data_IF_125897446728
#
_entry.id   IF_125897446728
#
_cell.length_a   1.000
_cell.length_b   1.000
_cell.length_c   1.000
_cell.angle_alpha   90.00
_cell.angle_beta   90.00
_cell.angle_gamma   90.00
#
_symmetry.space_group_name_H-M   'P 1'
#
loop_
_entity.id
_entity.type
_entity.pdbx_description
1 polymer ?
#
# COMPACT_ATOMS: atom_id res chain seq x y z
N UNK A 1 23.89 12.01 19.74
CA UNK A 1 22.93 11.60 19.50
C UNK A 1 23.17 10.32 19.23
N UNK A 2 22.29 9.10 20.11
CA UNK A 2 22.51 8.15 19.54
C UNK A 2 21.82 7.71 18.49
N UNK A 3 22.31 6.70 17.29
CA UNK A 3 21.26 6.29 16.00
C UNK A 3 20.10 5.44 16.95
N UNK A 4 18.67 5.60 16.30
CA UNK A 4 17.65 4.97 17.00
C UNK A 4 18.07 3.30 16.94
N UNK A 5 18.01 2.93 18.45
CA UNK A 5 17.94 1.29 18.54
C UNK A 5 17.69 0.64 17.52
N UNK A 6 17.22 0.45 16.36
CA UNK A 6 16.02 -0.29 15.64
C UNK A 6 16.50 -0.24 14.03
N UNK A 7 18.05 -0.73 13.39
CA UNK A 7 17.89 -0.50 11.95
C UNK A 7 17.99 -2.25 12.04
N UNK A 8 16.87 -2.65 11.86
CA UNK A 8 16.91 -4.38 11.25
C UNK A 8 16.98 -4.02 9.75
N UNK A 9 17.71 -4.56 9.45
CA UNK A 9 18.18 -5.16 7.58
C UNK A 9 17.38 -6.52 7.40
N UNK A 10 16.73 -6.29 6.70
CA UNK A 10 16.03 -7.93 6.35
C UNK A 10 16.86 -7.98 4.96
N UNK A 11 17.12 -9.22 4.51
CA UNK A 11 17.68 -9.67 2.93
C UNK A 11 16.32 -10.72 2.82
N UNK A 12 15.95 -10.17 1.49
CA UNK A 12 15.29 -11.11 0.21
C UNK A 12 16.24 -11.91 -0.43
N UNK A 13 16.57 -13.43 -0.53
CA UNK A 13 17.53 -14.11 -1.34
C UNK A 13 16.34 -15.23 -1.97
N UNK A 14 15.48 -14.78 -2.81
CA UNK A 14 14.82 -15.35 -3.39
C UNK A 14 14.43 -15.34 -5.17
N UNK A 15 14.72 -16.60 -5.41
CA UNK A 15 14.49 -16.45 -7.01
C UNK A 15 15.49 -15.78 -7.97
N UNK A 16 16.94 -15.71 -7.25
CA UNK A 16 18.12 -15.15 -7.79
C UNK A 16 17.97 -13.26 -7.78
N UNK A 17 17.04 -12.85 -6.77
CA UNK A 17 17.08 -11.78 -6.71
C UNK A 17 17.44 -11.44 -5.12
N UNK A 18 18.53 -10.42 -5.02
CA UNK A 18 19.31 -9.74 -3.54
C UNK A 18 18.70 -8.36 -3.57
N UNK A 19 16.96 -8.52 -2.53
CA UNK A 19 17.21 -7.36 -1.89
C UNK A 19 17.20 -7.01 -0.82
N UNK A 20 17.54 -6.13 -0.20
CA UNK A 20 17.81 -5.60 1.36
C UNK A 20 16.68 -4.59 1.54
N UNK A 21 15.93 -4.60 2.44
CA UNK A 21 15.27 -3.43 3.37
C UNK A 21 15.33 -2.93 4.72
N UNK A 22 16.06 -1.95 4.93
CA UNK A 22 16.47 -1.26 6.24
C UNK A 22 15.01 -0.68 7.08
N UNK A 23 14.82 -1.32 7.82
CA UNK A 23 13.64 -0.54 9.04
C UNK A 23 14.47 0.41 10.00
N UNK A 24 13.36 1.46 10.74
CA UNK A 24 12.04 1.50 9.71
C UNK A 24 12.25 1.82 8.00
N UNK A 25 10.99 1.19 7.37
CA UNK A 25 11.08 1.43 6.30
C UNK A 25 9.77 2.67 6.07
N UNK A 26 10.18 3.73 4.91
CA UNK A 26 9.27 4.41 4.37
C UNK A 26 8.59 4.49 3.17
N UNK A 27 6.95 4.20 3.17
CA UNK A 27 6.22 3.54 2.15
C UNK A 27 5.87 4.87 1.42
N UNK A 28 4.91 5.69 0.46
CA UNK A 28 4.73 6.49 -0.12
C UNK A 28 3.55 7.44 0.65
N UNK A 29 3.24 8.05 0.19
CA UNK A 29 1.16 8.73 0.48
C UNK A 29 0.67 8.41 -0.11
N UNK A 30 -1.09 9.11 -0.26
CA UNK A 30 -1.91 9.15 -1.27
C UNK A 30 -1.74 8.72 -2.67
N UNK A 31 -2.03 8.21 -3.57
CA UNK A 31 -2.24 8.16 -4.63
C UNK A 31 -3.75 8.68 -5.21
N UNK A 32 -4.71 8.32 -4.44
CA UNK A 32 -6.29 8.73 -4.91
C UNK A 32 -6.51 10.08 -4.41
N UNK A 33 -6.28 10.82 -3.88
CA UNK A 33 -6.97 12.25 -3.20
C UNK A 33 -5.89 13.29 -3.87
N UNK A 34 -4.64 12.71 -4.51
CA UNK A 34 -3.95 14.35 -4.56
C UNK A 34 -4.15 14.31 -6.15
N UNK A 35 -4.57 13.25 -7.07
CA UNK A 35 -5.20 13.55 -8.31
C UNK A 35 -6.37 14.47 -8.45
N UNK A 36 -7.21 14.02 -7.11
CA UNK A 36 -8.71 15.12 -7.53
C UNK A 36 -8.31 16.27 -6.79
N UNK A 37 -7.38 16.98 -6.42
CA UNK A 37 -6.58 18.25 -6.12
C UNK A 37 -6.29 18.93 -7.45
N UNK A 38 -5.68 17.94 -8.65
CA UNK A 38 -5.31 18.05 -9.62
C UNK A 38 -6.27 17.67 -10.55
N UNK A 39 -7.37 17.76 -10.54
CA UNK A 39 -8.57 18.08 -11.65
C UNK A 39 -8.86 16.72 -11.72
N UNK A 40 -9.56 15.38 -10.64
CA UNK A 40 -9.55 14.20 -11.53
C UNK A 40 -10.80 14.36 -10.89
N UNK A 41 -12.19 14.08 -11.55
CA UNK A 41 -13.68 14.14 -11.18
C UNK A 41 -14.29 13.07 -10.66
N UNK A 42 -13.95 11.87 -11.13
CA UNK A 42 -14.48 10.47 -10.66
C UNK A 42 -15.08 10.09 -11.87
N UNK A 43 -15.20 10.58 -12.94
CA UNK A 43 -16.32 10.42 -13.98
C UNK A 43 -15.67 8.99 -14.70
N UNK A 44 -14.23 8.70 -14.72
CA UNK A 44 -13.47 7.42 -14.82
C UNK A 44 -12.91 7.29 -14.01
N UNK A 45 -12.26 5.98 -14.23
CA UNK A 45 -11.30 5.21 -12.99
C UNK A 45 -9.91 6.08 -13.05
N UNK A 46 -9.40 5.80 -11.81
CA UNK A 46 -8.31 6.54 -11.12
C UNK A 46 -7.03 6.49 -12.42
N UNK A 47 -7.50 4.76 -12.86
CA UNK A 47 -6.53 4.30 -13.82
C UNK A 47 -6.64 5.00 -15.17
N UNK A 48 -7.58 4.90 -15.52
CA UNK A 48 -7.59 5.81 -16.79
C UNK A 48 -7.53 7.02 -17.14
N UNK A 49 -7.58 8.06 -16.08
CA UNK A 49 -6.95 9.87 -15.61
C UNK A 49 -5.79 9.60 -15.66
N UNK A 50 -5.33 8.82 -14.96
CA UNK A 50 -3.50 8.81 -14.85
C UNK A 50 -2.84 8.36 -16.51
N UNK A 51 -3.43 7.39 -16.87
CA UNK A 51 -3.16 7.61 -18.16
C UNK A 51 -2.96 8.51 -19.10
N UNK A 52 -4.34 9.30 -18.70
CA UNK A 52 -4.54 10.68 -19.75
C UNK A 52 -3.83 11.62 -18.93
N UNK A 53 -3.31 11.06 -18.07
CA UNK A 53 -2.62 12.85 -16.94
C UNK A 53 -1.35 12.45 -16.69
N UNK A 54 -0.41 11.79 -17.08
CA UNK A 54 1.29 10.47 -16.65
C UNK A 54 1.54 11.74 -15.79
N UNK A 55 1.87 12.82 -16.16
CA UNK A 55 2.84 13.85 -15.47
C UNK A 55 2.41 13.77 -14.08
N UNK A 56 0.91 14.18 -13.98
CA UNK A 56 0.69 14.17 -12.47
C UNK A 56 0.54 13.26 -11.44
N UNK A 57 0.79 11.95 -11.76
CA UNK A 57 1.53 11.24 -11.23
C UNK A 57 3.06 10.74 -10.55
N UNK A 58 3.30 11.28 -12.17
CA UNK A 58 5.41 11.50 -11.88
C UNK A 58 5.77 12.39 -10.85
N UNK A 59 5.47 13.58 -11.08
CA UNK A 59 5.41 14.87 -10.41
C UNK A 59 5.30 14.38 -8.97
N UNK A 60 4.07 13.89 -8.76
CA UNK A 60 3.50 13.56 -7.18
C UNK A 60 4.55 12.38 -6.73
N UNK A 61 4.90 11.35 -7.22
CA UNK A 61 5.51 10.29 -6.52
C UNK A 61 7.11 10.55 -6.70
N UNK A 62 7.42 11.74 -7.34
CA UNK A 62 9.13 12.23 -7.23
C UNK A 62 9.10 13.35 -6.05
N UNK A 63 7.95 14.08 -5.81
CA UNK A 63 7.74 14.29 -4.41
C UNK A 63 7.59 13.59 -3.08
N UNK A 64 7.25 12.81 -2.89
CA UNK A 64 7.38 11.54 -2.46
C UNK A 64 8.70 11.08 -2.23
N UNK A 65 9.56 10.35 -3.17
CA UNK A 65 11.03 9.99 -2.91
C UNK A 65 11.49 11.54 -2.71
N UNK A 66 11.19 12.29 -2.85
CA UNK A 66 11.85 13.65 -2.19
C UNK A 66 11.74 13.65 -0.48
N UNK A 67 10.89 13.39 -0.24
CA UNK A 67 10.21 13.63 0.80
C UNK A 67 11.42 12.48 2.29
N UNK A 68 11.13 11.57 1.55
CA UNK A 68 11.85 10.36 2.24
C UNK A 68 11.27 8.90 1.62
N UNK A 69 10.14 8.74 0.78
CA UNK A 69 9.79 7.33 0.41
C UNK A 69 10.98 6.75 0.31
N UNK A 70 10.86 5.38 0.36
CA UNK A 70 12.06 4.57 -0.21
C UNK A 70 11.16 3.12 -1.17
N UNK A 71 9.74 2.94 -1.19
CA UNK A 71 9.04 2.35 -1.82
C UNK A 71 8.06 3.40 -2.25
N UNK A 72 7.58 3.49 -3.42
CA UNK A 72 6.32 4.05 -4.56
C UNK A 72 5.23 2.58 -5.10
N UNK A 73 4.15 3.01 -4.50
CA UNK A 73 2.74 1.92 -4.95
C UNK A 73 2.81 3.08 -6.50
N UNK A 74 2.22 1.50 -7.70
CA UNK A 74 2.03 1.73 -8.81
C UNK A 74 0.40 2.23 -8.56
N UNK A 75 0.01 3.15 -9.84
CA UNK A 75 -0.98 3.87 -9.54
C UNK A 75 -2.27 2.39 -10.46
N UNK A 76 -2.22 0.80 -9.95
CA UNK A 76 -2.89 0.04 -9.71
C UNK A 76 -4.40 -0.05 -9.32
N UNK A 77 -4.43 0.56 -8.15
CA UNK A 77 -5.21 -0.11 -7.00
C UNK A 77 -6.51 -0.67 -7.90
N UNK A 78 -6.58 -0.05 -8.84
CA UNK A 78 -8.34 -0.66 -9.45
C UNK A 78 -7.92 -1.54 -10.54
N UNK A 79 -6.94 -2.02 -11.16
CA UNK A 79 -6.21 -2.65 -12.31
C UNK A 79 -6.43 -4.18 -11.86
N UNK A 80 -6.91 -4.45 -11.07
CA UNK A 80 -7.19 -6.22 -11.73
C UNK A 80 -8.97 -6.18 -12.49
N UNK A 81 -8.50 -7.53 -13.43
CA UNK A 81 -9.88 -7.61 -14.25
C UNK A 81 -11.30 -7.21 -14.20
N UNK A 82 -11.59 -7.24 -13.09
CA UNK A 82 -13.32 -7.40 -12.37
C UNK A 82 -13.19 -5.70 -12.57
N UNK A 83 -12.67 -4.88 -11.91
CA UNK A 83 -12.64 -2.97 -12.04
C UNK A 83 -12.42 -2.73 -13.08
N UNK A 84 -11.10 -2.91 -13.51
CA UNK A 84 -11.51 -2.46 -14.95
C UNK A 84 -12.42 -2.73 -15.95
N UNK A 85 -12.73 -4.10 -15.89
CA UNK A 85 -14.28 -4.19 -16.73
C UNK A 85 -15.25 -3.57 -16.37
N UNK A 86 -15.39 -3.31 -14.67
CA UNK A 86 -16.84 -2.32 -14.33
C UNK A 86 -16.97 -0.83 -15.09
N UNK A 87 -15.79 -0.43 -15.30
CA UNK A 87 -15.24 1.20 -15.78
C UNK A 87 -15.13 1.02 -17.10
N UNK A 88 -15.64 -0.20 -17.87
CA UNK A 88 -15.33 0.07 -19.38
C UNK A 88 -14.19 -0.14 -20.01
N UNK A 89 -13.39 -0.78 -19.23
CA UNK A 89 -11.60 -0.88 -19.68
C UNK A 89 -11.66 -2.11 -20.78
N UNK A 90 -11.98 -2.27 -22.15
CA UNK A 90 -11.85 -3.25 -23.08
C UNK A 90 -10.19 -4.00 -23.45
N UNK A 91 -9.29 -3.19 -22.61
CA UNK A 91 -7.76 -3.25 -22.93
C UNK A 91 -7.45 -4.05 -22.09
N UNK A 92 -6.38 -5.77 -23.36
CA UNK A 92 -5.82 -6.65 -21.94
C UNK A 92 -5.07 -6.01 -20.58
N UNK A 93 -5.68 -6.18 -19.48
CA UNK A 93 -5.45 -6.29 -18.36
C UNK A 93 -4.19 -6.40 -17.77
N UNK A 94 -3.41 -7.33 -18.33
CA UNK A 94 -1.29 -7.20 -18.00
C UNK A 94 -1.03 -5.84 -18.53
N UNK A 95 -1.24 -5.54 -20.67
CA UNK A 95 -0.87 -4.52 -20.92
C UNK A 95 -0.96 -3.01 -20.09
N UNK A 96 -2.45 -3.29 -19.55
CA UNK A 96 -2.97 -1.75 -18.80
C UNK A 96 -2.49 -1.17 -17.61
N UNK A 97 -1.95 -2.54 -16.79
CA UNK A 97 -1.27 -2.67 -15.96
C UNK A 97 0.71 -2.67 -15.92
N UNK A 98 1.11 -2.92 -16.82
CA UNK A 98 2.49 -2.44 -17.08
C UNK A 98 2.70 -1.17 -17.69
N UNK A 99 1.07 -0.60 -18.56
CA UNK A 99 1.72 1.36 -18.43
C UNK A 99 1.71 1.95 -17.41
N UNK A 100 0.93 1.66 -16.47
CA UNK A 100 0.60 2.55 -15.48
C UNK A 100 1.85 2.13 -14.53
N UNK A 101 1.81 0.78 -14.47
CA UNK A 101 3.59 0.81 -13.42
C UNK A 101 5.24 1.38 -13.95
N UNK A 102 4.93 1.19 -15.62
CA UNK A 102 5.79 2.61 -16.07
C UNK A 102 6.68 3.67 -15.39
N UNK A 103 5.24 4.22 -15.12
CA UNK A 103 4.72 5.59 -15.00
C UNK A 103 5.53 5.50 -13.46
N UNK A 104 5.18 4.54 -12.33
CA UNK A 104 6.23 5.05 -11.28
C UNK A 104 7.53 4.59 -11.51
N UNK A 105 8.19 3.83 -12.14
CA UNK A 105 9.70 3.08 -12.57
C UNK A 105 10.37 4.48 -12.63
N UNK A 106 9.43 5.08 -13.96
CA UNK A 106 9.96 6.37 -14.34
C UNK A 106 10.24 7.57 -13.00
N UNK A 107 8.59 7.50 -12.66
CA UNK A 107 8.88 8.53 -11.20
C UNK A 107 9.93 8.14 -9.60
N UNK A 108 10.67 6.92 -9.80
CA UNK A 108 11.26 6.26 -8.93
C UNK A 108 12.79 6.62 -9.15
N UNK A 109 13.32 6.34 -10.70
CA UNK A 109 14.81 6.94 -11.28
C UNK A 109 15.64 6.30 -10.42
N UNK A 110 15.52 5.18 -10.01
CA UNK A 110 16.29 4.14 -9.08
C UNK A 110 16.75 4.78 -7.86
N UNK A 111 15.74 6.09 -7.02
CA UNK A 111 16.08 5.82 -6.07
C UNK A 111 14.93 5.30 -5.32
N UNK A 112 14.14 4.70 -5.34
CA UNK A 112 13.09 3.96 -4.70
C UNK A 112 12.63 2.87 -4.94
N UNK A 113 12.57 1.62 -4.70
CA UNK A 113 11.26 0.43 -5.33
C UNK A 113 10.12 1.11 -5.46
N UNK A 114 10.05 -0.05 -6.44
CA UNK A 114 8.34 0.02 -7.24
C UNK A 114 7.55 -1.30 -6.12
N UNK A 115 6.69 -1.08 -5.97
CA UNK A 115 5.65 -1.78 -5.63
C UNK A 115 4.32 -2.35 -6.09
N UNK A 116 3.82 -3.07 -6.97
CA UNK A 116 2.90 -3.45 -7.50
C UNK A 116 1.60 -3.14 -6.59
N UNK A 117 0.98 -2.52 -6.63
CA UNK A 117 -0.36 -2.18 -5.70
C UNK A 117 -1.43 -2.75 -6.46
N UNK A 118 -2.24 -3.46 -5.62
CA UNK A 118 -3.59 -4.68 -5.97
C UNK A 118 -3.87 -4.23 -4.62
N UNK A 119 -5.70 -3.75 -4.93
CA UNK A 119 -6.52 -3.74 -3.78
C UNK A 119 -8.07 -4.50 -4.14
N UNK A 120 -8.57 -4.97 -3.30
CA UNK A 120 -9.89 -5.80 -3.20
C UNK A 120 -10.88 -5.70 -4.81
N UNK A 121 -11.18 -6.57 -5.32
CA UNK A 121 -11.62 -6.84 -6.36
C UNK A 121 -12.95 -6.03 -6.29
N UNK A 122 -13.56 -6.17 -5.48
CA UNK A 122 -15.34 -5.96 -5.14
C UNK A 122 -16.00 -7.28 -5.02
N UNK A 123 -15.80 -8.12 -5.21
CA UNK A 123 -16.50 -9.62 -5.20
C UNK A 123 -16.26 -9.90 -3.84
N UNK A 124 -17.32 -10.98 -3.79
CA UNK A 124 -17.14 -11.58 -2.38
C UNK A 124 -17.90 -13.19 -3.01
N UNK A 125 -17.61 -13.86 -2.07
CA UNK A 125 -18.14 -15.20 -1.79
C UNK A 125 -19.39 -15.44 -0.98
N UNK A 126 -19.94 -16.77 -1.65
CA UNK A 126 -21.42 -17.01 -0.57
C UNK A 126 -21.08 -16.88 0.80
N UNK A 127 -21.52 -16.28 1.80
CA UNK A 127 -23.20 -15.50 1.48
C UNK A 127 -23.12 -14.15 0.61
N UNK A 128 -22.43 -13.50 1.56
CA UNK A 128 -22.26 -12.38 0.86
C UNK A 128 -22.04 -11.84 -0.31
N UNK A 129 -22.13 -12.46 -1.46
CA UNK A 129 -22.12 -12.73 -3.06
C UNK A 129 -21.99 -13.81 -3.43
N UNK A 130 -22.05 -14.06 -4.83
CA UNK A 130 -22.13 -15.23 -5.78
C UNK A 130 -21.10 -15.32 -6.34
N UNK A 131 -19.63 -14.94 -6.39
CA UNK A 131 -18.43 -15.37 -6.47
C UNK A 131 -17.75 -16.20 -6.00
N UNK A 132 -17.23 -16.90 -7.13
CA UNK A 132 -16.15 -18.43 -6.72
C UNK A 132 -14.74 -17.71 -6.34
N UNK A 133 -14.01 -18.40 -5.44
CA UNK A 133 -12.77 -18.12 -4.89
C UNK A 133 -11.55 -17.92 -6.73
N UNK A 134 -11.75 -19.01 -7.63
CA UNK A 134 -11.16 -19.32 -8.62
C UNK A 134 -11.41 -17.57 -9.10
N UNK A 135 -12.24 -17.50 -9.32
CA UNK A 135 -12.58 -15.80 -10.31
C UNK A 135 -11.94 -14.74 -9.62
N UNK A 136 -11.83 -14.70 -8.06
CA UNK A 136 -10.61 -13.62 -7.52
C UNK A 136 -9.54 -14.28 -7.54
N UNK A 137 -8.73 -15.55 -7.95
CA UNK A 137 -7.60 -15.56 -7.99
C UNK A 137 -7.30 -14.75 -9.48
N UNK A 138 -8.19 -16.22 -10.62
CA UNK A 138 -7.79 -15.20 -11.83
C UNK A 138 -7.99 -13.87 -12.54
N UNK A 139 -9.12 -13.04 -11.18
CA UNK A 139 -8.83 -11.52 -11.55
C UNK A 139 -7.23 -10.75 -11.17
N UNK A 140 -6.73 -11.33 -10.17
CA UNK A 140 -5.38 -10.82 -9.49
C UNK A 140 -4.40 -11.38 -10.62
N UNK A 141 -4.19 -12.73 -11.23
CA UNK A 141 -3.49 -13.28 -11.66
C UNK A 141 -3.20 -12.21 -13.10
N UNK A 142 -4.01 -12.25 -13.73
CA UNK A 142 -4.00 -10.94 -14.60
C UNK A 142 -3.43 -9.51 -14.58
N UNK A 143 -3.45 -9.21 -13.61
CA UNK A 143 -3.00 -7.52 -12.89
C UNK A 143 -1.47 -8.33 -12.71
N UNK A 144 -1.03 -9.03 -11.96
CA UNK A 144 -0.03 -9.62 -11.52
C UNK A 144 1.03 -9.93 -12.88
N UNK A 145 0.07 -10.29 -13.67
CA UNK A 145 1.21 -10.72 -15.04
C UNK A 145 1.69 -9.52 -15.61
N UNK A 146 0.61 -8.16 -15.80
CA UNK A 146 1.26 -6.94 -15.94
C UNK A 146 1.92 -5.94 -15.37
N UNK A 147 2.16 -6.92 -13.95
CA UNK A 147 3.26 -6.01 -13.07
C UNK A 147 4.35 -6.94 -12.73
N UNK A 148 4.49 -7.88 -13.56
CA UNK A 148 5.46 -8.77 -13.53
C UNK A 148 6.11 -8.31 -14.62
N UNK A 149 5.57 -8.01 -15.80
CA UNK A 149 6.39 -7.74 -17.28
C UNK A 149 6.74 -6.47 -16.74
N UNK A 150 6.30 -5.26 -15.70
CA UNK A 150 6.97 -3.67 -15.65
C UNK A 150 8.16 -3.59 -14.69
N UNK A 151 7.97 -5.22 -14.01
CA UNK A 151 9.23 -5.45 -13.38
C UNK A 151 9.30 -5.08 -11.75
N UNK A 152 8.01 -5.02 -11.75
CA UNK A 152 8.10 -4.49 -9.74
C UNK A 152 8.56 -5.13 -8.42
N UNK A 153 9.39 -4.38 -7.88
CA UNK A 153 10.66 -4.85 -6.53
C UNK A 153 9.54 -5.93 -5.73
N UNK A 154 8.25 -5.33 -5.44
CA UNK A 154 7.40 -6.31 -4.57
C UNK A 154 6.25 -5.88 -5.11
N UNK A 155 5.62 -6.75 -4.15
CA UNK A 155 3.85 -6.40 -3.87
C UNK A 155 3.16 -5.96 -3.05
N UNK A 156 2.26 -5.24 -3.12
CA UNK A 156 1.55 -4.71 -1.87
C UNK A 156 -0.02 -4.82 -2.35
N UNK A 157 -0.72 -5.60 -1.73
CA UNK A 157 -2.18 -6.07 -1.25
C UNK A 157 -2.82 -5.18 -0.33
N UNK A 158 -3.30 -3.55 -0.55
CA UNK A 158 -3.56 -3.02 0.19
C UNK A 158 -5.36 -2.55 0.07
N UNK A 159 -5.53 -2.31 0.99
CA UNK A 159 -6.51 -2.30 1.70
C UNK A 159 -7.99 -3.25 1.80
N UNK A 160 -7.73 -4.34 2.14
CA UNK A 160 -7.96 -5.23 2.14
C UNK A 160 -9.22 -5.40 2.97
N UNK A 161 -10.51 -6.06 2.59
CA UNK A 161 -11.75 -5.92 3.26
C UNK A 161 -12.39 -7.49 3.53
N UNK A 162 -11.68 -8.55 2.88
CA UNK A 162 -11.90 -9.70 3.05
C UNK A 162 -10.95 -10.79 3.06
N UNK A 163 -11.04 -11.27 3.94
CA UNK A 163 -9.67 -12.65 4.19
C UNK A 163 -9.57 -13.45 2.78
N UNK A 164 -10.87 -13.84 1.89
CA UNK A 164 -10.55 -14.68 0.91
C UNK A 164 -9.90 -13.90 -0.43
N UNK A 165 -10.52 -12.35 -0.33
CA UNK A 165 -10.06 -11.49 -1.56
C UNK A 165 -8.44 -11.76 -1.35
N UNK A 166 -7.64 -11.41 -0.43
CA UNK A 166 -6.39 -11.35 0.53
C UNK A 166 -5.92 -12.53 -0.36
N UNK A 167 -6.01 -13.40 0.45
CA UNK A 167 -5.73 -15.08 -0.11
C UNK A 167 -5.45 -14.89 -1.44
N UNK A 168 -6.87 -14.65 -2.35
CA UNK A 168 -6.57 -15.22 -4.07
C UNK A 168 -5.48 -14.33 -4.42
N UNK A 169 -5.35 -12.90 -4.10
CA UNK A 169 -4.18 -12.16 -4.49
C UNK A 169 -2.64 -12.47 -3.85
N UNK A 170 -2.54 -13.53 -2.71
CA UNK A 170 -1.50 -14.14 -2.28
C UNK A 170 -1.32 -14.59 -3.46
N UNK A 171 -2.44 -15.49 -3.49
CA UNK A 171 -1.76 -16.62 -4.43
C UNK A 171 -1.68 -16.68 -6.07
N UNK A 172 -2.69 -15.36 -6.23
CA UNK A 172 -1.97 -15.48 -8.09
C UNK A 172 -0.87 -14.81 -7.87
N UNK A 173 -0.19 -14.06 -6.91
CA UNK A 173 1.08 -13.23 -6.88
C UNK A 173 2.40 -14.79 -6.58
N UNK A 174 1.78 -15.47 -5.59
CA UNK A 174 2.98 -16.63 -5.06
C UNK A 174 2.98 -18.14 -6.26
N UNK A 175 1.89 -17.66 -7.27
CA UNK A 175 2.15 -18.72 -8.56
C UNK A 175 2.89 -18.25 -9.64
N UNK A 176 3.40 -16.83 -9.24
CA UNK A 176 4.53 -16.80 -10.78
C UNK A 176 5.81 -15.99 -10.04
N UNK A 177 5.93 -15.54 -8.60
CA UNK A 177 7.19 -14.83 -8.33
C UNK A 177 7.28 -15.12 -6.62
N UNK A 178 8.18 -15.11 -6.11
CA UNK A 178 9.08 -14.76 -5.10
C UNK A 178 8.59 -13.95 -4.02
N UNK A 179 8.88 -12.74 -4.94
CA UNK A 179 8.84 -11.14 -4.54
C UNK A 179 8.18 -10.98 -3.31
N UNK A 180 8.46 -9.96 -2.25
CA UNK A 180 8.02 -9.58 -1.38
C UNK A 180 6.77 -9.23 -1.44
N UNK A 181 6.14 -9.67 -0.68
CA UNK A 181 4.64 -9.30 -0.69
C UNK A 181 4.15 -8.47 0.63
N UNK A 182 3.59 -7.85 0.61
CA UNK A 182 3.13 -6.48 2.03
C UNK A 182 1.32 -6.63 2.18
N UNK A 183 0.90 -6.83 2.90
CA UNK A 183 -0.52 -6.63 3.10
C UNK A 183 -0.99 -5.66 4.01
N UNK A 184 -2.11 -4.89 3.97
CA UNK A 184 -2.96 -4.49 4.77
C UNK A 184 -4.27 -4.24 4.27
N UNK A 185 -5.52 -4.22 5.79
CA UNK A 185 -6.69 -4.27 5.96
C UNK A 185 -6.68 -2.80 6.33
N UNK A 186 -8.06 -2.74 5.88
CA UNK A 186 -9.03 -1.24 6.43
C UNK A 186 -10.56 -2.04 7.75
N UNK A 187 -9.94 -1.68 8.63
CA UNK A 187 -11.09 -2.42 9.83
C UNK A 187 -11.45 -1.28 10.57
N UNK A 188 -12.47 -1.39 11.23
CA UNK A 188 -12.62 -0.56 12.22
C UNK A 188 -12.31 -0.49 13.82
N UNK A 189 -12.86 0.14 14.53
CA UNK A 189 -12.13 0.11 16.33
C UNK A 189 -12.24 -1.17 16.87
N UNK A 190 -12.68 -2.12 16.45
CA UNK A 190 -12.81 -3.25 16.96
C UNK A 190 -12.05 -4.33 16.29
N UNK A 191 -11.37 -3.97 14.94
CA UNK A 191 -10.84 -4.67 14.36
C UNK A 191 -10.97 -5.14 13.45
N UNK A 192 -12.38 -5.12 12.65
CA UNK A 192 -13.00 -5.74 11.93
C UNK A 192 -12.82 -5.33 10.78
N UNK A 193 -12.79 -5.84 9.46
CA UNK A 193 -13.41 -4.94 8.10
C UNK A 193 -14.70 -5.47 8.27
N UNK A 194 -15.22 -4.72 7.22
CA UNK A 194 -16.52 -4.43 6.52
C UNK A 194 -17.24 -5.36 6.07
N UNK A 195 -16.32 -6.43 5.99
CA UNK A 195 -16.88 -8.18 5.86
C UNK A 195 -16.75 -9.10 6.85
N UNK A 196 -16.66 -8.28 8.24
CA UNK A 196 -16.42 -8.73 9.10
C UNK A 196 -14.94 -9.70 9.49
N UNK A 197 -14.56 -9.80 8.43
CA UNK A 197 -12.60 -10.40 9.08
C UNK A 197 -12.30 -10.10 9.92
N UNK A 198 -11.62 -10.27 10.91
CA UNK A 198 -10.76 -10.42 12.53
C UNK A 198 -9.48 -10.13 11.79
N UNK A 199 -8.88 -8.67 11.77
CA UNK A 199 -7.36 -8.49 11.49
C UNK A 199 -6.74 -9.07 11.93
N UNK A 200 -6.20 -9.62 13.29
CA UNK A 200 -5.90 -11.14 14.21
C UNK A 200 -5.82 -12.23 12.70
N UNK A 201 -6.89 -12.54 12.85
CA UNK A 201 -7.30 -14.05 11.99
C UNK A 201 -7.00 -13.88 10.47
N UNK A 202 -6.54 -12.65 10.31
CA UNK A 202 -5.83 -11.99 8.52
C UNK A 202 -4.75 -12.34 8.66
N UNK A 203 -4.14 -11.69 9.63
CA UNK A 203 -2.49 -11.97 10.10
C UNK A 203 -2.58 -13.37 10.36
N UNK A 204 -2.63 -14.21 10.95
CA UNK A 204 -2.40 -15.48 11.12
C UNK A 204 -2.46 -16.26 9.46
N UNK A 205 -3.77 -16.11 9.09
CA UNK A 205 -3.37 -17.17 7.86
C UNK A 205 -2.97 -16.63 7.04
N UNK A 206 -2.30 -15.21 6.80
CA UNK A 206 -1.72 -14.78 5.39
C UNK A 206 -0.05 -14.73 6.07
N UNK A 207 0.05 -14.65 6.81
CA UNK A 207 1.71 -14.78 7.31
C UNK A 207 1.93 -16.50 7.32
N UNK A 208 1.66 -17.41 7.24
CA UNK A 208 1.58 -19.10 6.96
C UNK A 208 1.53 -19.16 5.71
N UNK A 209 0.50 -18.18 4.59
CA UNK A 209 0.89 -17.93 3.23
C UNK A 209 1.99 -17.37 2.58
N UNK A 210 3.13 -16.99 3.39
CA UNK A 210 4.66 -16.39 3.13
C UNK A 210 4.16 -14.82 2.84
N UNK A 211 3.66 -14.38 3.44
CA UNK A 211 3.33 -13.16 3.25
C UNK A 211 4.91 -11.90 3.95
N UNK A 212 5.36 -11.16 3.86
CA UNK A 212 6.63 -10.40 4.25
C UNK A 212 6.64 -9.30 5.06
N UNK A 213 5.26 -8.57 5.22
CA UNK A 213 4.79 -7.86 6.00
C UNK A 213 3.19 -8.11 5.98
N UNK A 214 2.80 -7.29 7.40
CA UNK A 214 1.28 -7.00 7.16
C UNK A 214 0.77 -5.70 8.19
N UNK A 215 -0.39 -4.83 8.30
CA UNK A 215 -0.67 -4.19 8.56
C UNK A 215 -2.25 -3.55 8.83
N UNK A 216 -2.08 -2.19 8.96
CA UNK A 216 -3.34 -1.50 8.72
C UNK A 216 -3.42 -0.24 7.64
N UNK A 217 -4.43 0.15 6.74
CA UNK A 217 -4.45 1.33 6.23
C UNK A 217 -6.11 1.88 6.23
N UNK A 218 -5.93 3.16 5.57
CA UNK A 218 -7.67 3.64 5.60
C UNK A 218 -8.28 4.24 6.63
N UNK A 219 -7.22 4.33 8.15
CA UNK A 219 -7.71 4.84 9.19
C UNK A 219 -7.19 5.98 10.02
N UNK A 220 -7.35 6.53 11.06
CA UNK A 220 -6.40 7.53 11.38
C UNK A 220 -5.40 6.65 12.50
N UNK A 221 -4.56 7.59 12.18
CA UNK A 221 -3.38 6.51 13.28
C UNK A 221 -3.60 6.49 15.13
N UNK A 222 -4.50 6.99 15.65
CA UNK A 222 -5.15 6.85 16.97
C UNK A 222 -5.88 5.61 16.96
N UNK A 223 -6.91 5.84 15.81
CA UNK A 223 -7.60 4.39 15.65
C UNK A 223 -6.93 2.88 15.28
N UNK A 224 -5.69 3.22 14.78
CA UNK A 224 -4.89 1.98 14.53
C UNK A 224 -4.51 1.42 15.69
N UNK A 225 -4.02 2.23 16.73
CA UNK A 225 -2.96 2.09 17.61
C UNK A 225 -3.68 0.55 18.72
N UNK A 226 -4.55 0.71 18.94
CA UNK A 226 -5.12 -0.91 19.69
C UNK A 226 -4.98 -1.98 18.89
N UNK A 227 -5.21 -1.99 17.48
CA UNK A 227 -5.22 -2.89 16.82
C UNK A 227 -3.91 -3.32 16.36
N UNK A 228 -2.79 -2.81 16.04
CA UNK A 228 -1.21 -2.83 16.21
C UNK A 228 -0.81 -3.15 17.24
N UNK A 229 -1.49 -2.84 18.58
CA UNK A 229 -0.91 -3.57 19.47
C UNK A 229 -1.30 -5.08 19.82
N UNK A 230 -2.39 -4.97 19.47
CA UNK A 230 -3.00 -6.26 19.41
C UNK A 230 -2.18 -7.84 18.44
N UNK A 231 -2.08 -6.98 17.06
CA UNK A 231 -1.44 -7.71 15.77
C UNK A 231 -0.03 -7.96 16.27
N UNK A 232 0.55 -7.13 17.00
CA UNK A 232 1.89 -7.03 17.93
C UNK A 232 2.36 -8.87 18.60
N UNK A 233 1.41 -9.62 18.96
CA UNK A 233 1.49 -10.12 20.04
C UNK A 233 1.34 -11.30 18.92
N UNK A 234 0.96 -11.41 17.69
CA UNK A 234 0.62 -12.82 16.83
C UNK A 234 1.44 -12.39 15.71
N UNK A 235 2.54 -11.38 15.37
CA UNK A 235 2.99 -11.03 14.34
C UNK A 235 4.39 -11.87 14.55
N UNK A 236 4.42 -12.08 13.14
CA UNK A 236 5.64 -13.12 12.99
C UNK A 236 6.53 -12.22 11.28
N UNK A 237 5.85 -11.38 11.60
CA UNK A 237 6.45 -10.96 10.03
C UNK A 237 6.66 -8.80 10.32
N UNK A 238 7.25 -7.79 10.02
CA UNK A 238 7.02 -6.76 10.24
C UNK A 238 5.72 -5.91 10.50
N UNK A 239 4.88 -4.89 10.82
CA UNK A 239 4.00 -4.34 10.83
C UNK A 239 4.03 -3.19 10.46
N UNK A 240 2.82 -3.15 9.63
CA UNK A 240 2.79 -1.81 8.74
C UNK A 240 1.27 -0.96 9.54
N UNK A 241 1.91 0.36 9.30
CA UNK A 241 1.00 1.41 9.49
C UNK A 241 1.10 2.65 8.47
N UNK A 242 0.05 2.72 7.83
CA UNK A 242 -0.58 3.71 6.57
C UNK A 242 -1.95 4.26 6.90
N UNK A 243 -1.80 5.38 7.76
CA UNK A 243 -3.25 6.42 8.56
C UNK A 243 -3.44 7.56 7.28
N UNK A 244 -4.47 7.52 7.35
CA UNK A 244 -4.83 8.66 6.99
C UNK A 244 -4.65 9.94 7.39
N UNK A 245 -4.68 11.22 6.93
CA UNK A 245 -4.45 12.40 7.56
C UNK A 245 -6.01 12.88 8.01
N UNK A 246 -6.36 12.47 9.25
CA UNK A 246 -7.62 12.42 9.56
C UNK A 246 -9.24 11.99 8.91
N UNK A 247 -10.00 11.82 9.55
CA UNK A 247 -11.11 11.45 8.85
C UNK A 247 -11.49 12.50 8.23
N UNK A 248 -12.18 11.88 6.60
CA UNK A 248 -13.02 12.39 5.49
C UNK A 248 -13.66 13.32 6.28
N UNK A 249 -13.86 15.22 5.53
CA UNK A 249 -14.95 15.93 5.74
C UNK A 249 -15.13 16.23 4.51
N UNK A 250 -16.87 15.94 3.81
CA UNK A 250 -17.39 16.31 2.75
C UNK A 250 -17.07 17.72 2.42
N UNK A 251 -16.59 18.33 1.72
CA UNK A 251 -16.87 19.65 1.42
C UNK A 251 -16.81 19.47 -0.27
N UNK A 252 -18.13 20.67 -0.43
CA UNK A 252 -18.48 20.39 -1.79
C UNK A 252 -18.63 19.26 -2.82
N UNK A 253 -18.90 18.01 -2.49
CA UNK A 253 -18.71 16.79 -2.92
C UNK A 253 -17.45 15.70 -2.86
N UNK A 254 -16.16 16.75 -2.35
CA UNK A 254 -14.84 16.31 -2.38
C UNK A 254 -14.80 15.43 -1.01
N UNK A 255 -14.00 14.91 -0.23
CA UNK A 255 -13.53 14.87 0.58
C UNK A 255 -12.54 15.27 0.65
N UNK A 256 -12.46 16.19 2.03
CA UNK A 256 -11.19 16.80 2.05
C UNK A 256 -10.62 16.43 3.67
N UNK A 257 -9.14 16.52 3.96
CA UNK A 257 -8.41 15.72 5.00
C UNK A 257 -7.83 17.08 5.80
N UNK A 258 -7.73 17.10 6.77
CA UNK A 258 -7.47 18.31 7.87
C UNK A 258 -6.47 17.97 8.51
N UNK A 259 -5.74 17.28 8.92
CA UNK A 259 -4.65 16.25 10.08
C UNK A 259 -3.39 16.96 9.50
N UNK A 260 -2.96 17.67 10.20
CA UNK A 260 -1.17 18.51 9.43
C UNK A 260 -0.39 17.47 9.55
N UNK A 261 0.62 17.58 8.75
CA UNK A 261 1.69 16.79 9.05
C UNK A 261 2.31 16.67 10.22
N UNK A 262 2.20 17.51 11.29
CA UNK A 262 2.73 17.69 12.44
C UNK A 262 1.77 16.53 13.40
N UNK A 263 0.82 16.94 13.65
CA UNK A 263 -0.33 15.98 14.42
C UNK A 263 -0.54 14.58 13.30
N UNK A 264 0.16 14.24 12.16
CA UNK A 264 0.27 13.30 11.55
C UNK A 264 1.01 12.29 12.34
N UNK A 265 1.80 12.86 12.28
CA UNK A 265 3.69 12.14 12.75
C UNK A 265 3.22 12.45 14.18
N UNK A 266 2.56 12.88 15.14
CA UNK A 266 2.79 12.72 16.24
C UNK A 266 2.48 11.53 16.56
N UNK A 267 2.10 10.69 16.19
CA UNK A 267 1.66 8.92 16.40
C UNK A 267 2.84 7.95 15.78
N UNK A 268 3.74 8.74 15.85
CA UNK A 268 4.82 7.43 15.32
C UNK A 268 5.77 6.97 16.41
N UNK A 269 5.50 7.34 17.86
CA UNK A 269 6.36 7.28 18.85
C UNK A 269 5.65 5.88 19.70
N UNK A 270 4.35 5.98 19.45
CA UNK A 270 3.65 4.90 19.91
C UNK A 270 2.83 3.95 19.06
N UNK A 271 3.38 4.19 17.60
CA UNK A 271 3.07 3.22 16.38
C UNK A 271 4.45 1.96 16.51
N UNK A 272 5.67 3.03 16.58
CA UNK A 272 6.81 1.89 17.54
C UNK A 272 6.90 1.01 18.44
N UNK A 273 6.27 2.07 19.39
CA UNK A 273 6.35 0.95 20.74
C UNK A 273 5.26 -0.63 20.26
N UNK A 274 4.29 0.24 19.76
CA UNK A 274 3.47 -1.06 19.29
C UNK A 274 4.01 -2.49 17.94
N UNK A 275 5.03 -1.71 17.63
CA UNK A 275 6.22 -2.95 16.80
C UNK A 275 5.88 -2.53 15.53
N UNK A 276 5.76 -0.98 14.98
CA UNK A 276 5.36 -0.80 13.54
C UNK A 276 6.96 -0.64 13.06
N UNK A 277 7.07 -1.23 12.08
CA UNK A 277 8.46 -1.02 11.00
C UNK A 277 8.18 -0.74 9.77
N UNK A 278 6.86 -0.52 9.42
CA UNK A 278 6.84 0.22 8.20
C UNK A 278 5.64 1.22 8.10
N UNK A 279 6.10 2.21 7.63
CA UNK A 279 5.23 3.60 7.71
C UNK A 279 5.01 3.72 6.40
N UNK A 280 3.93 4.62 6.27
CA UNK A 280 3.31 5.76 4.81
C UNK A 280 2.37 5.75 5.43
N UNK A 281 1.77 6.96 4.46
CA UNK A 281 0.35 7.73 4.12
C UNK A 281 -0.79 7.03 3.36
N UNK A 282 -1.96 7.22 4.11
CA UNK A 282 -3.39 6.80 2.99
C UNK A 282 -3.87 8.22 2.54
N UNK A 283 -5.09 8.14 2.72
CA UNK A 283 -6.07 9.07 2.20
C UNK A 283 -5.49 10.44 2.73
N UNK A 284 -5.73 11.46 1.83
CA UNK A 284 -5.57 13.09 1.96
C UNK A 284 -3.90 13.17 2.63
N UNK A 285 -3.10 12.88 2.42
CA UNK A 285 -1.54 12.80 3.29
C UNK A 285 -0.83 12.96 2.18
N UNK A 286 0.13 13.99 1.53
CA UNK A 286 0.75 14.60 0.86
C UNK A 286 2.50 14.72 1.10
N UNK A 287 3.44 15.11 0.04
CA UNK A 287 4.82 14.97 0.38
C UNK A 287 5.42 15.35 1.99
N UNK A 288 4.49 16.07 2.20
CA UNK A 288 4.33 17.44 3.63
C UNK A 288 4.84 15.94 4.70
N UNK A 289 3.26 15.11 4.62
CA UNK A 289 2.98 14.71 5.65
C UNK A 289 4.02 13.18 5.35
N UNK A 290 4.96 12.77 4.71
CA UNK A 290 6.04 11.97 4.55
C UNK A 290 7.78 12.61 4.98
N UNK A 291 7.21 13.72 4.58
CA UNK A 291 8.82 14.50 5.51
C UNK A 291 8.69 14.46 6.85
N UNK A 292 7.67 15.03 7.23
CA UNK A 292 7.37 14.66 8.89
C UNK A 292 7.71 13.42 9.25
N UNK A 293 7.03 12.49 8.79
CA UNK A 293 7.45 10.63 9.27
C UNK A 293 8.51 10.54 9.24
N UNK A 294 9.59 11.09 8.03
CA UNK A 294 11.09 11.20 8.22
C UNK A 294 11.69 11.40 9.52
N UNK A 295 11.18 12.82 9.48
CA UNK A 295 11.70 13.57 10.45
C UNK A 295 11.34 12.92 12.08
N UNK A 296 10.62 12.48 12.41
CA UNK A 296 9.97 11.74 13.65
C UNK A 296 10.67 10.34 13.92
N UNK A 297 10.97 9.52 12.78
CA UNK A 297 11.48 8.66 12.35
C UNK A 297 13.41 8.78 12.61
N UNK A 298 13.95 9.29 12.05
CA UNK A 298 15.53 9.67 11.84
C UNK A 298 15.78 11.18 12.42
N UNK A 299 15.26 11.96 12.66
CA UNK A 299 15.76 13.12 13.35
C UNK A 299 16.31 13.75 12.07
N UNK A 300 15.91 13.88 11.09
CA UNK A 300 15.99 14.69 9.82
C UNK A 300 17.17 13.67 8.82
N UNK A 301 17.99 13.61 9.25
CA UNK A 301 18.73 12.69 8.73
C UNK A 301 18.53 11.12 8.37
N UNK A 302 18.21 11.09 7.16
CA UNK A 302 18.21 9.26 6.52
C UNK A 302 20.11 8.92 6.76
N UNK A 303 19.83 7.65 7.48
CA UNK A 303 21.11 6.50 7.80
C UNK A 303 21.42 6.82 6.44
N UNK A 304 22.85 6.31 6.22
CA UNK A 304 23.86 6.41 5.11
C UNK A 304 23.82 5.13 4.72
N UNK A 305 23.63 4.83 3.06
CA UNK A 305 23.59 3.31 2.73
C UNK A 305 21.89 3.70 2.34
N UNK A 306 20.91 3.95 2.27
CA UNK A 306 19.80 3.84 2.15
C UNK A 306 19.69 4.45 0.22
N UNK A 307 20.53 4.59 -0.44
CA UNK A 307 20.87 5.44 -1.65
C UNK A 307 20.76 3.95 -2.76
N UNK A 308 20.91 2.65 -2.16
CA UNK A 308 20.98 2.05 -3.22
C UNK A 308 19.61 0.88 -3.38
#
# INVERSE_FOLDING_TARGET
METPPFSVVRRWHRGGMDMELRFPLILDGATGTEPQRRGYTGDISMEQWVLAHPDCIRELQRGYVDAGSRVLYTPTFGGNAVRLAAHGVTEDVAAYNRRLAALTREAAGGRALVAGDMAPTGLFLPPLGDASFRQLVDAYAQQVAGLEEAGVDLYVIETMISLSDARAAVLAVRAVTDKPIFVTFACDENGRSISGTDVTAALTALQDMGIDAFGLNCSTGAQMLPQLRRLRAYARVPLIAKPSAGLPVMVDGRAVYDCSPEVFAACVPAMLDSGVMIFGGCCGTTAAHIAALRRALYGGEMPEGSRR
#
